data_IF_642535136831
#
_entry.id   IF_642535136831
#
_cell.length_a   1.000
_cell.length_b   1.000
_cell.length_c   1.000
_cell.angle_alpha   90.00
_cell.angle_beta   90.00
_cell.angle_gamma   90.00
#
_symmetry.space_group_name_H-M   'P 1'
#
loop_
_entity.id
_entity.type
_entity.pdbx_description
1 polymer ?
#
# COMPACT_ATOMS: atom_id res chain seq x y z
N UNK A 1 37.75 12.60 -5.65
CA UNK A 1 37.42 11.15 -5.47
C UNK A 1 36.51 11.62 -4.11
N UNK A 2 36.34 12.11 -3.23
CA UNK A 2 35.45 12.04 -1.77
C UNK A 2 34.09 12.85 -2.66
N UNK A 3 34.22 14.02 -3.09
CA UNK A 3 33.03 14.83 -4.06
C UNK A 3 32.44 14.30 -5.30
N UNK A 4 32.95 13.60 -5.74
CA UNK A 4 32.15 12.57 -6.92
C UNK A 4 31.30 11.66 -6.58
N UNK A 5 31.89 10.73 -5.01
CA UNK A 5 30.78 9.74 -4.33
C UNK A 5 29.24 10.50 -3.71
N UNK A 6 30.00 11.89 -3.27
CA UNK A 6 29.05 12.64 -2.58
C UNK A 6 27.60 12.56 -3.56
N UNK A 7 28.19 13.36 -4.86
CA UNK A 7 27.30 13.63 -5.97
C UNK A 7 26.33 12.68 -6.30
N UNK A 8 27.01 11.35 -6.66
CA UNK A 8 26.31 10.18 -6.79
C UNK A 8 25.29 9.53 -5.40
N UNK A 9 25.55 9.83 -4.73
CA UNK A 9 24.85 9.65 -3.26
C UNK A 9 23.66 10.53 -3.29
N UNK A 10 23.51 11.94 -3.28
CA UNK A 10 22.55 12.79 -3.62
C UNK A 10 21.34 12.68 -4.84
N UNK A 11 22.22 12.33 -5.82
CA UNK A 11 21.23 12.20 -6.84
C UNK A 11 20.51 10.76 -6.56
N UNK A 12 21.05 9.44 -6.35
CA UNK A 12 20.38 8.79 -5.92
C UNK A 12 19.25 8.61 -5.22
N UNK A 13 19.60 9.15 -3.90
CA UNK A 13 18.55 9.43 -3.16
C UNK A 13 17.44 10.55 -3.70
N UNK A 14 17.52 11.49 -4.50
CA UNK A 14 16.52 12.11 -5.22
C UNK A 14 16.07 11.51 -6.27
N UNK A 15 16.44 10.29 -6.89
CA UNK A 15 15.74 9.28 -7.80
C UNK A 15 15.06 8.35 -6.91
N UNK A 16 15.31 7.63 -5.67
CA UNK A 16 14.96 6.91 -4.68
C UNK A 16 13.64 8.16 -4.06
N UNK A 17 13.35 8.94 -4.09
CA UNK A 17 12.28 10.08 -3.84
C UNK A 17 11.07 9.57 -4.61
N UNK A 18 10.99 9.25 -5.72
CA UNK A 18 10.06 9.04 -6.94
C UNK A 18 9.92 7.54 -7.09
N UNK A 19 10.73 6.51 -5.83
CA UNK A 19 9.95 4.91 -5.87
C UNK A 19 8.95 5.10 -4.89
N UNK A 20 7.71 4.95 -5.42
CA UNK A 20 6.34 4.63 -4.60
C UNK A 20 6.03 3.43 -3.99
N UNK A 21 5.75 3.47 -3.02
CA UNK A 21 5.73 1.90 -1.99
C UNK A 21 4.24 1.47 -2.50
N UNK A 22 3.92 0.73 -3.10
CA UNK A 22 2.65 0.00 -4.12
C UNK A 22 1.35 -0.02 -2.77
N UNK A 23 1.66 -0.24 -2.01
CA UNK A 23 1.07 -0.71 -0.72
C UNK A 23 0.16 0.99 0.27
N UNK A 24 1.56 1.61 0.70
CA UNK A 24 1.63 2.93 1.47
C UNK A 24 0.97 4.22 0.12
N UNK A 25 1.25 4.20 -1.14
CA UNK A 25 1.47 5.33 -2.07
C UNK A 25 1.98 6.33 -1.64
N UNK A 26 2.83 5.99 -1.03
CA UNK A 26 3.83 7.12 -0.81
C UNK A 26 5.93 6.96 -1.32
N UNK A 27 6.40 7.97 -1.03
CA UNK A 27 7.55 7.34 -1.64
C UNK A 27 8.08 6.43 -0.77
N UNK A 28 9.31 5.58 -0.85
CA UNK A 28 10.08 5.04 0.21
C UNK A 28 11.31 6.02 1.07
N UNK A 29 11.34 6.79 0.31
CA UNK A 29 12.09 7.55 1.02
C UNK A 29 10.92 8.49 2.15
N UNK A 30 9.97 9.02 2.17
CA UNK A 30 9.44 9.73 2.63
C UNK A 30 8.41 8.56 3.68
N UNK A 31 8.67 7.69 3.45
CA UNK A 31 8.36 6.48 4.55
C UNK A 31 9.33 6.38 5.72
N UNK A 32 10.54 6.56 5.62
CA UNK A 32 11.87 6.30 6.22
C UNK A 32 11.97 4.72 5.98
N UNK A 33 11.98 4.50 4.72
CA UNK A 33 12.54 3.08 4.32
C UNK A 33 13.85 3.66 3.97
N UNK A 34 14.39 4.33 3.05
CA UNK A 34 15.57 4.39 2.81
C UNK A 34 16.66 4.42 4.24
N UNK A 35 17.14 3.57 4.99
CA UNK A 35 18.05 3.81 6.35
C UNK A 35 19.72 4.07 5.39
N UNK A 36 20.53 4.00 4.42
CA UNK A 36 21.53 4.03 3.56
C UNK A 36 21.81 3.97 2.10
N UNK A 37 22.03 4.93 2.03
CA UNK A 37 23.13 4.66 0.74
C UNK A 37 24.71 4.87 0.97
N UNK A 38 25.54 4.16 0.38
CA UNK A 38 26.42 3.95 -0.07
C UNK A 38 27.40 3.63 -1.21
N UNK A 39 28.07 4.43 -1.53
CA UNK A 39 28.81 4.51 -3.24
C UNK A 39 30.10 4.34 -2.41
N UNK A 40 30.34 3.18 -3.68
CA UNK A 40 31.92 2.29 -3.81
C UNK A 40 32.46 2.85 -4.87
N UNK A 41 33.51 3.45 -5.87
CA UNK A 41 34.07 2.92 -6.70
C UNK A 41 34.48 1.83 -7.11
N UNK A 42 34.40 1.68 -8.45
CA UNK A 42 34.69 0.44 -8.65
C UNK A 42 35.32 0.15 -9.83
N UNK A 43 35.39 1.75 -10.47
CA UNK A 43 36.69 1.39 -11.96
C UNK A 43 36.64 3.11 -11.43
N UNK A 44 37.18 3.58 -13.13
CA UNK A 44 37.63 5.04 -13.31
C UNK A 44 35.85 6.19 -13.54
N UNK A 45 34.61 5.13 -14.53
CA UNK A 45 33.49 6.03 -14.14
C UNK A 45 32.45 4.70 -13.57
N UNK A 46 32.86 3.76 -12.81
CA UNK A 46 32.43 2.69 -12.68
C UNK A 46 32.01 2.70 -10.67
N UNK A 47 30.60 2.37 -10.33
CA UNK A 47 30.22 2.15 -8.92
C UNK A 47 29.32 1.36 -8.40
N UNK A 48 29.54 1.03 -7.44
CA UNK A 48 28.87 -0.06 -6.91
C UNK A 48 27.43 0.96 -5.77
N UNK A 49 26.18 1.07 -5.58
CA UNK A 49 25.96 1.62 -4.97
C UNK A 49 24.87 0.73 -4.04
N UNK A 50 24.96 0.72 -2.36
CA UNK A 50 24.46 -0.36 -1.31
C UNK A 50 23.09 0.76 -0.83
N UNK A 51 22.41 0.17 -1.36
CA UNK A 51 20.96 0.70 -0.43
C UNK A 51 20.51 0.17 0.26
N UNK A 52 20.08 0.17 1.63
CA UNK A 52 19.70 -0.23 2.99
C UNK A 52 18.56 -0.14 3.04
N UNK A 53 17.30 -0.80 2.56
CA UNK A 53 15.59 -0.58 2.76
C UNK A 53 15.24 -1.23 4.32
N UNK A 54 14.09 -0.60 4.80
CA UNK A 54 13.85 -1.22 5.72
C UNK A 54 12.13 -1.14 5.16
N UNK A 55 11.41 -2.49 5.21
CA UNK A 55 10.20 -2.92 4.78
C UNK A 55 9.46 -2.79 6.19
N UNK A 56 8.59 -2.41 6.00
CA UNK A 56 7.40 -2.14 7.07
C UNK A 56 6.80 -3.58 7.76
N UNK A 57 6.70 -4.88 6.55
CA UNK A 57 6.19 -6.00 7.13
C UNK A 57 7.50 -7.06 6.58
N UNK A 58 7.73 -7.57 7.30
CA UNK A 58 8.66 -8.94 7.27
C UNK A 58 8.11 -9.53 5.92
N UNK A 59 8.72 -9.91 4.99
CA UNK A 59 8.77 -11.06 3.98
C UNK A 59 7.76 -10.32 3.20
N UNK A 60 7.11 -9.32 3.32
CA UNK A 60 5.93 -8.05 2.29
C UNK A 60 6.30 -9.21 0.57
N UNK A 61 4.98 -9.91 0.05
CA UNK A 61 5.30 -10.07 -1.16
C UNK A 61 5.39 -9.14 -2.08
N UNK A 62 5.62 -7.93 -1.85
CA UNK A 62 5.76 -6.61 -2.37
C UNK A 62 7.81 -6.53 -2.43
N UNK A 63 7.90 -6.79 -1.76
CA UNK A 63 9.86 -6.74 -1.14
C UNK A 63 10.57 -6.46 -2.59
N UNK A 64 10.66 -7.97 -3.30
CA UNK A 64 11.05 -8.14 -5.29
C UNK A 64 10.81 -6.81 -5.77
N UNK A 65 8.97 -6.61 -5.85
CA UNK A 65 8.95 -5.36 -6.51
C UNK A 65 10.00 -4.01 -6.17
N UNK A 66 9.64 -3.46 -4.81
CA UNK A 66 10.10 -2.27 -4.44
C UNK A 66 11.90 -2.67 -4.33
N UNK A 67 11.88 -3.90 -4.32
CA UNK A 67 13.33 -4.08 -4.62
C UNK A 67 14.35 -3.21 -6.30
N UNK A 68 13.32 -3.95 -7.14
CA UNK A 68 13.55 -3.83 -8.53
C UNK A 68 13.22 -2.50 -8.84
N UNK A 69 12.09 -1.62 -8.03
CA UNK A 69 12.33 -0.22 -8.37
C UNK A 69 13.39 0.48 -8.13
N UNK A 70 13.62 0.03 -7.51
CA UNK A 70 15.07 0.59 -6.60
C UNK A 70 16.52 -0.04 -7.49
N UNK A 71 16.36 -0.75 -7.98
CA UNK A 71 17.84 -1.14 -8.88
C UNK A 71 17.76 -0.13 -10.20
N UNK A 72 16.22 -0.17 -10.70
CA UNK A 72 15.63 0.48 -11.90
C UNK A 72 16.34 2.19 -11.23
N UNK A 73 15.80 3.07 -10.46
CA UNK A 73 15.99 4.17 -10.15
C UNK A 73 17.56 4.12 -9.70
N UNK A 74 18.32 3.67 -9.55
CA UNK A 74 19.71 3.78 -9.15
C UNK A 74 20.93 3.37 -10.46
N UNK A 75 20.43 2.61 -11.35
CA UNK A 75 20.77 2.53 -12.90
C UNK A 75 20.60 3.33 -13.90
N UNK A 76 19.13 3.87 -13.17
CA UNK A 76 18.97 4.82 -14.84
C UNK A 76 19.99 6.65 -14.44
N UNK A 77 20.94 6.18 -13.65
CA UNK A 77 21.97 7.18 -13.87
C UNK A 77 22.77 7.16 -14.63
N UNK A 78 22.66 8.58 -15.64
CA UNK A 78 23.39 8.52 -16.75
C UNK A 78 24.84 8.50 -16.86
N UNK A 79 25.39 9.62 -15.75
CA UNK A 79 26.71 10.38 -15.67
C UNK A 79 27.97 9.21 -15.01
N UNK A 80 27.54 8.33 -14.76
CA UNK A 80 28.37 7.36 -14.35
C UNK A 80 27.75 5.50 -14.40
N UNK A 81 28.68 4.57 -14.43
CA UNK A 81 28.07 3.37 -14.50
C UNK A 81 27.95 2.65 -12.92
N UNK A 82 26.58 2.63 -12.73
CA UNK A 82 25.97 2.34 -10.95
C UNK A 82 25.76 0.51 -11.67
N UNK A 83 26.26 0.09 -10.62
CA UNK A 83 25.32 -1.32 -10.16
C UNK A 83 24.81 -1.08 -9.07
N UNK A 84 23.66 -1.89 -8.76
CA UNK A 84 22.76 -1.61 -7.24
C UNK A 84 23.16 -2.78 -6.49
N UNK A 85 22.68 -2.68 -5.15
CA UNK A 85 22.92 -3.97 -4.37
C UNK A 85 22.19 -3.26 -3.31
N UNK A 86 20.93 -4.10 -3.34
CA UNK A 86 19.88 -3.85 -2.39
C UNK A 86 19.62 -4.82 -1.28
N UNK A 87 20.11 -4.21 0.17
CA UNK A 87 20.07 -4.48 1.21
C UNK A 87 18.43 -4.22 2.36
N UNK A 88 18.37 -5.01 1.82
CA UNK A 88 16.13 -5.48 2.39
C UNK A 88 16.79 -5.71 3.77
N UNK A 89 15.75 -5.36 4.68
CA UNK A 89 15.62 -5.28 5.89
C UNK A 89 13.89 -4.81 6.30
N UNK A 90 13.44 -5.30 8.25
CA UNK A 90 12.57 -4.74 8.48
C UNK A 90 12.39 -3.76 9.75
N UNK A 91 11.62 -2.83 9.17
CA UNK A 91 11.69 -1.62 10.36
C UNK A 91 11.61 -2.63 11.45
N UNK A 92 12.65 -2.06 12.42
CA UNK A 92 12.08 -1.98 14.22
C UNK A 92 10.89 -1.99 14.34
N UNK A 93 10.23 -2.14 16.00
CA UNK A 93 8.94 -1.68 16.23
C UNK A 93 8.89 -0.55 16.72
N UNK A 94 9.58 0.67 16.62
CA UNK A 94 9.50 1.68 17.16
C UNK A 94 9.33 2.67 16.12
N UNK A 95 9.80 2.86 15.27
CA UNK A 95 10.63 3.19 13.61
C UNK A 95 8.85 3.04 13.37
N UNK A 96 8.29 1.82 13.04
CA UNK A 96 7.19 1.19 12.45
C UNK A 96 6.09 1.99 13.10
N UNK A 97 6.20 2.07 14.51
CA UNK A 97 4.79 2.78 15.37
C UNK A 97 4.88 4.15 14.84
N UNK A 98 6.19 4.82 14.70
CA UNK A 98 6.26 6.52 14.44
C UNK A 98 5.20 6.57 13.08
N UNK A 99 5.94 5.51 12.18
CA UNK A 99 5.28 5.86 10.60
C UNK A 99 3.98 6.29 10.81
N UNK A 100 3.41 4.64 11.38
CA UNK A 100 1.47 4.61 11.89
C UNK A 100 1.10 5.46 12.38
N UNK A 101 1.93 6.35 13.29
CA UNK A 101 1.27 7.38 13.66
C UNK A 101 1.02 9.00 13.24
N UNK A 102 2.03 8.66 12.53
CA UNK A 102 2.03 10.03 10.96
C UNK A 102 1.06 10.01 10.28
N UNK A 103 1.42 8.26 9.37
CA UNK A 103 -0.15 8.14 8.49
C UNK A 103 -1.20 8.17 9.39
N UNK A 104 -1.45 7.58 10.63
CA UNK A 104 -2.66 8.01 11.03
C UNK A 104 -2.97 9.70 11.58
N UNK A 105 -2.24 10.63 11.76
CA UNK A 105 -2.42 11.66 11.87
C UNK A 105 -3.38 12.62 10.67
N UNK A 106 -2.29 12.28 9.56
CA UNK A 106 -2.98 12.27 8.45
C UNK A 106 -4.42 12.22 7.82
N UNK A 107 -4.37 11.24 8.53
CA UNK A 107 -5.69 11.02 8.68
C UNK A 107 -7.05 10.95 9.33
N UNK A 108 -6.78 11.85 10.69
CA UNK A 108 -7.90 11.92 11.56
C UNK A 108 -9.37 12.31 11.15
N UNK A 109 -9.82 12.25 9.82
CA UNK A 109 -11.07 12.28 9.51
C UNK A 109 -11.48 10.94 8.41
N UNK A 110 -12.65 10.87 8.59
CA UNK A 110 -13.15 9.35 7.20
C UNK A 110 -12.94 10.32 6.48
N UNK A 111 -11.50 10.11 5.31
CA UNK A 111 -11.23 10.79 4.07
C UNK A 111 -12.07 10.82 2.99
N UNK A 112 -13.54 10.12 2.95
CA UNK A 112 -14.56 10.18 2.01
C UNK A 112 -15.87 11.54 2.34
N UNK A 113 -15.42 11.59 3.68
CA UNK A 113 -16.55 12.75 4.31
C UNK A 113 -15.85 14.00 3.97
N UNK A 114 -14.88 14.18 3.73
CA UNK A 114 -14.07 16.14 3.63
C UNK A 114 -14.81 16.51 2.61
N UNK A 115 -14.94 17.86 2.61
CA UNK A 115 -15.77 18.40 1.38
C UNK A 115 -14.22 18.64 0.40
N UNK A 116 -15.19 18.59 -1.07
CA UNK A 116 -14.17 18.49 -2.01
C UNK A 116 -13.23 17.03 -2.54
N UNK A 117 -13.53 15.84 -1.57
CA UNK A 117 -13.21 14.70 -1.60
C UNK A 117 -13.29 14.19 -3.35
N UNK A 118 -12.61 13.47 -4.08
CA UNK A 118 -12.74 13.49 -5.50
C UNK A 118 -13.13 11.83 -5.84
N UNK A 119 -13.27 11.19 -4.40
CA UNK A 119 -14.33 9.86 -4.57
C UNK A 119 -15.22 9.87 -4.48
N UNK A 120 -15.70 8.97 -5.36
CA UNK A 120 -17.40 8.69 -5.48
C UNK A 120 -17.46 7.40 -5.14
N UNK A 121 -18.37 7.06 -4.37
CA UNK A 121 -18.81 5.72 -3.59
C UNK A 121 -20.30 5.52 -4.37
N UNK A 122 -20.13 3.99 -4.53
CA UNK A 122 -20.86 3.70 -5.39
C UNK A 122 -21.60 2.51 -4.19
N UNK A 123 -22.89 2.55 -3.88
CA UNK A 123 -23.44 1.37 -2.91
C UNK A 123 -24.22 0.56 -4.25
N UNK A 124 -24.19 -0.58 -3.94
CA UNK A 124 -24.82 -2.04 -4.61
C UNK A 124 -25.59 -2.58 -3.53
N UNK A 125 -27.06 -2.72 -3.71
CA UNK A 125 -27.96 -3.21 -2.81
C UNK A 125 -28.91 -4.04 -3.19
N UNK A 126 -29.51 -4.79 -2.26
CA UNK A 126 -30.96 -5.45 -3.49
C UNK A 126 -31.54 -6.34 -2.33
N UNK A 127 -32.71 -5.99 -2.78
CA UNK A 127 -33.92 -6.83 -1.67
C UNK A 127 -34.08 -7.85 -1.55
N UNK A 128 -33.24 -9.01 -2.58
CA UNK A 128 -33.18 -10.11 -2.80
C UNK A 128 -32.08 -11.18 -2.60
N UNK A 129 -31.85 -11.83 -2.06
CA UNK A 129 -30.74 -12.67 -2.39
C UNK A 129 -30.83 -13.37 -3.87
N UNK A 130 -29.03 -13.77 -4.33
CA UNK A 130 -28.77 -14.08 -5.10
C UNK A 130 -28.95 -13.87 -6.92
N UNK A 131 -29.54 -12.49 -7.04
CA UNK A 131 -29.72 -11.68 -7.81
C UNK A 131 -28.61 -10.39 -8.73
N UNK A 132 -27.39 -11.59 -8.20
CA UNK A 132 -25.88 -11.00 -8.76
C UNK A 132 -25.33 -9.66 -8.02
N UNK A 133 -25.65 -9.15 -7.04
CA UNK A 133 -25.20 -8.02 -6.06
C UNK A 133 -23.53 -7.92 -6.27
N UNK A 134 -23.28 -9.48 -5.65
CA UNK A 134 -21.63 -9.14 -5.75
C UNK A 134 -20.89 -9.36 -7.46
N UNK A 135 -21.16 -9.91 -8.29
CA UNK A 135 -20.61 -10.39 -9.70
C UNK A 135 -20.87 -8.60 -9.56
N UNK A 136 -21.83 -8.34 -10.18
CA UNK A 136 -22.01 -6.90 -10.24
C UNK A 136 -20.75 -5.99 -9.61
N UNK A 137 -20.71 -5.84 -8.57
CA UNK A 137 -20.10 -5.16 -7.58
C UNK A 137 -18.36 -5.50 -7.72
N UNK A 138 -18.04 -6.70 -8.02
CA UNK A 138 -16.65 -7.20 -8.54
C UNK A 138 -16.49 -6.67 -9.98
N UNK A 139 -17.22 -7.27 -10.83
CA UNK A 139 -16.81 -6.33 -12.34
C UNK A 139 -16.83 -5.12 -12.34
N UNK A 140 -17.44 -4.26 -11.75
CA UNK A 140 -17.68 -3.07 -11.50
C UNK A 140 -16.49 -2.88 -11.25
N UNK A 141 -15.84 -2.81 -9.93
CA UNK A 141 -15.09 -2.86 -8.97
C UNK A 141 -13.16 -2.72 -10.07
N UNK A 142 -13.49 -4.39 -10.88
CA UNK A 142 -12.34 -4.62 -11.79
C UNK A 142 -12.21 -3.66 -12.95
N UNK A 143 -13.43 -3.38 -13.81
CA UNK A 143 -13.53 -2.41 -14.55
C UNK A 143 -13.01 -0.92 -14.07
N UNK A 144 -12.70 -0.32 -13.11
CA UNK A 144 -12.57 0.87 -12.85
C UNK A 144 -11.07 0.84 -13.05
N UNK A 145 -11.01 -0.29 -11.72
CA UNK A 145 -9.20 -0.68 -11.59
C UNK A 145 -8.37 -0.89 -13.15
N UNK A 146 -9.39 -1.63 -14.25
CA UNK A 146 -8.58 -1.79 -15.32
C UNK A 146 -8.28 -0.18 -15.79
N UNK A 147 -9.59 0.54 -15.81
CA UNK A 147 -9.34 2.15 -16.54
C UNK A 147 -8.37 2.67 -15.63
N UNK A 148 -7.46 2.18 -14.80
CA UNK A 148 -6.77 2.99 -14.22
C UNK A 148 -6.91 3.81 -13.09
N UNK A 149 -8.55 3.93 -12.61
CA UNK A 149 -8.75 4.69 -11.62
C UNK A 149 -8.20 4.14 -9.92
N UNK A 150 -7.95 4.51 -9.27
CA UNK A 150 -7.54 3.91 -7.86
C UNK A 150 -8.71 3.51 -7.53
N UNK A 151 -8.71 1.78 -7.41
CA UNK A 151 -10.40 1.82 -6.69
C UNK A 151 -9.94 0.55 -5.82
N UNK A 152 -11.23 1.11 -4.87
CA UNK A 152 -11.51 0.11 -3.67
C UNK A 152 -12.82 -0.39 -3.06
N UNK A 153 -12.63 -1.77 -3.07
CA UNK A 153 -14.37 -2.85 -3.02
C UNK A 153 -14.56 -2.95 -1.22
N UNK A 154 -15.57 -2.43 -0.70
CA UNK A 154 -16.00 -3.49 0.85
C UNK A 154 -17.24 -4.30 0.59
N UNK A 155 -16.82 -5.20 0.96
CA UNK A 155 -17.68 -6.41 1.21
C UNK A 155 -18.46 -6.51 2.52
N UNK A 156 -19.83 -5.55 2.23
CA UNK A 156 -20.90 -5.46 3.49
C UNK A 156 -21.85 -6.62 4.06
N UNK A 157 -21.38 -7.65 3.54
CA UNK A 157 -22.38 -8.90 3.67
C UNK A 157 -21.57 -9.83 4.38
N UNK A 158 -21.82 -9.58 5.78
CA UNK A 158 -21.78 -10.63 7.17
C UNK A 158 -21.57 -12.12 7.11
N UNK A 159 -23.25 -12.48 6.09
CA UNK A 159 -23.67 -13.65 5.57
C UNK A 159 -23.13 -14.68 4.65
N UNK A 160 -23.15 -13.57 3.61
CA UNK A 160 -22.63 -14.13 2.29
C UNK A 160 -21.61 -13.34 1.26
N UNK A 161 -20.32 -12.86 2.25
CA UNK A 161 -19.48 -12.48 1.98
C UNK A 161 -18.99 -13.23 0.64
N UNK A 162 -18.70 -12.98 -0.36
CA UNK A 162 -18.59 -13.31 -2.14
C UNK A 162 -17.66 -12.76 -2.24
N UNK A 163 -17.46 -11.25 -2.18
CA UNK A 163 -16.01 -10.43 -3.22
C UNK A 163 -14.71 -11.03 -2.89
N UNK A 164 -14.43 -11.68 -1.68
CA UNK A 164 -13.24 -12.23 -1.65
C UNK A 164 -12.66 -13.56 -2.59
N UNK A 165 -13.62 -13.94 -2.55
CA UNK A 165 -13.74 -15.16 -3.54
C UNK A 165 -13.98 -15.31 -5.14
N UNK A 166 -14.73 -13.97 -5.45
CA UNK A 166 -14.77 -13.29 -6.64
C UNK A 166 -13.39 -13.32 -7.37
N UNK A 167 -12.98 -12.36 -6.86
CA UNK A 167 -11.17 -11.76 -6.48
C UNK A 167 -10.15 -13.04 -6.51
N UNK A 168 -10.34 -14.26 -6.42
CA UNK A 168 -9.32 -14.94 -6.00
C UNK A 168 -8.85 -15.14 -4.86
N UNK A 169 -8.84 -14.06 -3.82
CA UNK A 169 -8.33 -13.69 -2.76
C UNK A 169 -8.30 -14.42 -1.61
N UNK A 170 -7.36 -15.06 -0.98
CA UNK A 170 -7.18 -16.03 0.42
C UNK A 170 -6.51 -15.68 1.64
N UNK A 171 -5.60 -14.50 1.39
CA UNK A 171 -5.13 -13.69 1.79
C UNK A 171 -5.89 -12.51 2.96
N UNK A 172 -5.31 -12.72 4.27
CA UNK A 172 -5.87 -11.89 4.98
C UNK A 172 -5.16 -10.70 5.29
N UNK A 173 -6.47 -9.20 5.35
CA UNK A 173 -5.58 -7.95 5.80
C UNK A 173 -4.72 -8.17 6.74
N UNK A 174 -3.55 -7.43 6.26
CA UNK A 174 -2.20 -6.96 7.63
C UNK A 174 -2.64 -5.95 8.49
N UNK A 175 -2.40 -6.57 9.41
CA UNK A 175 -2.48 -5.02 10.38
C UNK A 175 -0.90 -4.68 11.48
N UNK A 176 -0.56 -3.46 10.42
CA UNK A 176 0.18 -2.72 10.87
C UNK A 176 0.24 -1.70 12.36
N UNK A 177 0.02 -2.35 13.48
CA UNK A 177 0.36 -1.54 14.78
C UNK A 177 -1.41 -0.55 14.67
N UNK A 178 -2.53 -1.44 14.61
CA UNK A 178 -4.16 -0.88 14.96
C UNK A 178 -3.90 -0.31 13.03
N UNK A 179 -3.39 -0.36 12.30
CA UNK A 179 -3.75 0.30 10.43
C UNK A 179 -4.01 -0.67 10.10
N UNK A 180 -5.00 -1.35 9.38
CA UNK A 180 -5.41 -2.09 8.93
C UNK A 180 -5.17 -2.09 7.26
N UNK A 181 -4.33 -3.07 6.64
CA UNK A 181 -4.35 -2.88 5.08
C UNK A 181 -4.51 -3.89 4.33
N UNK A 182 -5.54 -3.24 3.77
CA UNK A 182 -6.60 -4.01 2.35
C UNK A 182 -5.68 -4.85 1.37
N UNK A 183 -6.13 -6.03 1.56
CA UNK A 183 -5.69 -6.72 0.14
C UNK A 183 -5.77 -6.35 -0.91
N UNK A 184 -4.82 -6.64 -2.21
CA UNK A 184 -5.20 -6.14 -3.38
C UNK A 184 -4.84 -7.51 -4.41
N UNK A 185 -5.99 -6.87 -5.20
CA UNK A 185 -6.47 -8.31 -6.08
C UNK A 185 -6.75 -7.49 -7.60
N UNK A 186 -6.38 -7.52 -8.67
CA UNK A 186 -6.52 -7.17 -9.69
C UNK A 186 -6.70 -5.30 -9.79
N UNK A 187 -6.12 -5.08 -9.17
CA UNK A 187 -5.84 -3.26 -8.59
C UNK A 187 -7.07 -2.86 -8.10
N UNK A 188 -7.59 -3.47 -7.68
CA UNK A 188 -8.71 -3.30 -6.38
C UNK A 188 -8.19 -3.56 -5.11
N UNK A 189 -8.03 -2.64 -4.10
CA UNK A 189 -8.20 -2.39 -2.86
C UNK A 189 -9.24 -3.54 -1.90
N UNK A 190 -9.13 -4.71 -1.19
CA UNK A 190 -10.54 -5.26 -1.04
C UNK A 190 -10.31 -5.29 0.13
N UNK A 191 -11.52 -4.67 1.05
CA UNK A 191 -11.69 -5.87 2.08
C UNK A 191 -13.06 -6.19 2.32
N UNK A 192 -13.20 -7.07 3.30
CA UNK A 192 -14.11 -8.02 3.37
C UNK A 192 -14.44 -8.42 4.68
N UNK A 193 -15.54 -8.16 5.73
CA UNK A 193 -15.68 -8.81 6.77
C UNK A 193 -15.47 -10.34 6.97
N UNK A 194 -15.62 -10.96 6.24
CA UNK A 194 -15.18 -12.12 5.82
C UNK A 194 -13.79 -13.07 5.99
N UNK A 195 -13.20 -11.80 5.62
CA UNK A 195 -11.48 -11.79 5.84
C UNK A 195 -11.48 -11.96 7.07
N UNK A 196 -11.94 -11.99 8.09
CA UNK A 196 -11.84 -12.03 9.53
C UNK A 196 -12.35 -13.37 10.21
N UNK A 197 -13.14 -13.75 9.63
CA UNK A 197 -14.36 -15.10 10.10
C UNK A 197 -13.29 -15.98 10.43
N UNK A 198 -11.84 -16.14 11.01
CA UNK A 198 -11.38 -17.41 11.26
C UNK A 198 -10.21 -16.50 12.25
N UNK A 199 -10.21 -15.68 13.11
CA UNK A 199 -9.39 -15.43 14.11
C UNK A 199 -10.51 -15.26 14.61
N UNK A 200 -9.81 -15.12 16.26
CA UNK A 200 -10.74 -15.42 17.63
C UNK A 200 -11.36 -13.68 18.07
N UNK A 201 -10.71 -12.38 16.74
CA UNK A 201 -11.80 -11.48 16.86
C UNK A 201 -12.98 -11.74 16.20
N UNK A 202 -13.01 -12.10 15.50
CA UNK A 202 -14.57 -12.45 14.90
C UNK A 202 -15.99 -12.25 15.80
N UNK A 203 -15.50 -12.49 16.78
CA UNK A 203 -16.60 -12.06 17.88
C UNK A 203 -17.55 -10.80 18.12
N UNK A 204 -17.07 -9.77 17.30
CA UNK A 204 -17.61 -8.61 17.52
C UNK A 204 -18.83 -8.46 16.57
N UNK A 205 -19.53 -9.37 16.21
CA UNK A 205 -20.04 -8.36 14.75
C UNK A 205 -21.45 -9.06 15.03
N UNK A 206 -22.37 -8.76 16.50
CA UNK A 206 -23.37 -8.51 16.24
C UNK A 206 -24.53 -7.59 16.24
N UNK A 207 -25.69 -7.08 15.52
CA UNK A 207 -26.16 -6.38 15.36
C UNK A 207 -25.81 -4.89 15.36
N UNK A 208 -26.15 -3.89 15.80
CA UNK A 208 -25.50 -2.47 16.02
C UNK A 208 -24.24 -2.00 15.58
N UNK A 209 -24.01 -2.98 15.73
CA UNK A 209 -22.05 -3.11 15.41
C UNK A 209 -21.98 -3.14 14.00
N UNK A 210 -22.89 -3.65 13.32
CA UNK A 210 -22.09 -3.33 11.27
C UNK A 210 -21.97 -2.11 11.41
N UNK A 211 -22.52 -0.99 11.59
CA UNK A 211 -22.55 0.41 10.77
C UNK A 211 -21.43 0.89 11.76
N UNK A 212 -20.92 0.10 12.83
CA UNK A 212 -19.66 0.86 13.30
C UNK A 212 -18.78 0.14 12.98
N UNK A 213 -19.00 -1.27 12.14
CA UNK A 213 -17.57 -1.73 11.66
C UNK A 213 -17.44 -1.11 10.23
N UNK A 214 -18.20 -1.17 9.29
CA UNK A 214 -18.35 -0.05 8.26
C UNK A 214 -17.92 1.35 8.69
N UNK A 215 -18.06 2.28 9.07
CA UNK A 215 -17.40 2.89 9.82
C UNK A 215 -15.82 3.17 10.34
N UNK A 216 -15.56 1.91 10.91
CA UNK A 216 -14.20 0.97 11.00
C UNK A 216 -13.67 1.21 9.91
N UNK A 217 -14.07 0.27 9.09
CA UNK A 217 -13.45 -0.37 7.69
C UNK A 217 -13.13 1.08 6.77
N UNK A 218 -14.09 2.28 7.08
CA UNK A 218 -14.04 3.60 6.02
C UNK A 218 -12.66 4.02 7.00
N UNK A 219 -12.78 4.69 8.20
CA UNK A 219 -11.31 5.18 8.94
C UNK A 219 -10.52 4.23 9.41
N UNK A 220 -9.87 2.95 9.76
CA UNK A 220 -9.05 2.18 10.10
C UNK A 220 -8.34 2.06 8.82
N UNK A 221 -8.89 1.47 7.69
CA UNK A 221 -8.15 1.15 6.58
C UNK A 221 -7.67 1.54 6.03
N UNK A 222 -6.43 1.23 5.33
CA UNK A 222 -5.55 2.21 4.27
C UNK A 222 -5.44 1.69 3.30
N UNK A 223 -6.78 3.37 2.24
CA UNK A 223 -7.09 2.91 1.03
C UNK A 223 -6.48 4.03 0.52
N UNK A 224 -5.02 4.26 0.72
CA UNK A 224 -4.26 4.87 0.17
C UNK A 224 -4.53 6.35 0.15
N UNK A 225 -4.34 7.64 -0.17
CA UNK A 225 -4.82 8.97 -0.51
C UNK A 225 -5.60 9.23 -1.96
N UNK A 226 -6.92 8.84 -1.46
CA UNK A 226 -8.10 9.16 -2.43
C UNK A 226 -7.72 10.59 -3.00
N UNK A 227 -7.47 11.92 -2.87
CA UNK A 227 -7.46 13.23 -3.28
C UNK A 227 -5.71 12.95 -4.49
N UNK A 228 -4.73 11.95 -4.51
CA UNK A 228 -3.92 12.08 -5.16
C UNK A 228 -3.88 11.98 -6.44
N UNK A 229 -5.21 11.58 -7.14
CA UNK A 229 -5.50 10.79 -8.49
C UNK A 229 -5.23 12.24 -9.29
N UNK A 230 -3.79 13.44 -9.49
CA UNK A 230 -3.05 14.22 -10.04
C UNK A 230 -3.34 13.35 -12.01
N UNK A 231 -4.14 13.44 -12.67
CA UNK A 231 -3.98 13.71 -13.60
C UNK A 231 -2.23 13.42 -14.63
#
# INVERSE_FOLDING_TARGET
>A
MTDQTQIIETAVIERLSHVIDPELGRSVTDLGMICGVDVRPTGLDSFNVRVNVELTVPGCPLSAEISRQIEAAVTSYAEAQLTAEIVVGAMDEEKLKSLVNDLKAARRENPFSKPGTKTRIFAIASGKGGVGKSSISANLAATFAALGYDTAAIDADIYGFSLPRLFGVHDQPTNLNGMLMPVTAWGVKLMSIGMFAGSDRAILWRGPRLQRSLEQFLADVWWGEPDCADS
#
